data_IF_701484155560
#
_entry.id   IF_701484155560
#
_cell.length_a   1.000
_cell.length_b   1.000
_cell.length_c   1.000
_cell.angle_alpha   90.00
_cell.angle_beta   90.00
_cell.angle_gamma   90.00
#
_symmetry.space_group_name_H-M   'P 1'
#
loop_
_entity.id
_entity.type
_entity.pdbx_description
1 polymer ?
#
# COMPACT_ATOMS: atom_id res chain seq x y z
N UNK A 1 -9.96 4.96 15.56
CA UNK A 1 -8.91 5.10 15.05
C UNK A 1 -7.67 5.82 15.67
N UNK A 2 -7.86 6.92 15.87
CA UNK A 2 -7.21 7.82 16.71
C UNK A 2 -6.22 7.33 17.81
N UNK A 3 -6.41 6.33 18.67
CA UNK A 3 -5.54 6.34 19.99
C UNK A 3 -4.86 4.83 19.38
N UNK A 4 -4.94 4.51 18.14
CA UNK A 4 -3.85 3.17 18.35
C UNK A 4 -2.94 3.65 17.30
N UNK A 5 -2.97 4.72 16.59
CA UNK A 5 -2.03 4.86 15.26
C UNK A 5 -1.01 4.79 15.94
N UNK A 6 -0.42 5.84 17.21
CA UNK A 6 0.98 5.99 17.34
C UNK A 6 1.69 4.55 17.69
N UNK A 7 0.60 3.50 18.58
CA UNK A 7 1.68 2.38 18.53
C UNK A 7 1.73 1.39 17.99
N UNK A 8 0.93 1.20 16.50
CA UNK A 8 1.05 0.67 15.38
C UNK A 8 2.06 1.35 15.08
N UNK A 9 2.12 2.73 14.54
CA UNK A 9 3.36 2.92 13.96
C UNK A 9 4.67 3.07 14.91
N UNK A 10 4.59 3.37 15.95
CA UNK A 10 5.72 2.53 17.15
C UNK A 10 6.33 0.87 16.29
N UNK A 11 5.41 0.12 16.44
CA UNK A 11 5.83 -1.42 16.26
C UNK A 11 6.31 -1.63 15.07
N UNK A 12 6.07 -0.65 13.94
CA UNK A 12 5.98 -1.00 12.83
C UNK A 12 7.82 -0.15 12.23
N UNK A 13 7.88 0.79 13.04
CA UNK A 13 9.04 1.56 12.76
C UNK A 13 9.87 0.59 13.65
N UNK A 14 9.84 -0.01 14.69
CA UNK A 14 11.02 -0.77 15.41
C UNK A 14 11.01 -2.15 14.31
N UNK A 15 10.23 -2.92 13.84
CA UNK A 15 10.08 -3.90 12.93
C UNK A 15 11.21 -3.56 11.71
N UNK A 16 10.49 -2.42 11.39
CA UNK A 16 11.04 -2.00 9.67
C UNK A 16 12.94 -1.87 9.76
N UNK A 17 13.01 -1.24 11.20
CA UNK A 17 14.70 -1.35 11.30
C UNK A 17 15.38 -2.13 11.71
N UNK A 18 14.61 -3.61 11.87
CA UNK A 18 15.13 -4.98 12.21
C UNK A 18 15.07 -5.44 10.53
N UNK A 19 16.24 -7.02 10.82
CA UNK A 19 16.53 -7.21 9.28
C UNK A 19 15.19 -7.90 8.95
N UNK A 20 15.09 -7.57 7.43
CA UNK A 20 13.54 -8.37 7.35
C UNK A 20 13.65 -9.33 6.31
N UNK A 21 13.72 -10.35 6.41
CA UNK A 21 13.76 -11.65 5.84
C UNK A 21 13.09 -11.67 4.44
N UNK A 22 12.38 -11.48 4.63
CA UNK A 22 11.16 -11.79 3.31
C UNK A 22 11.13 -10.73 2.83
N UNK A 23 11.16 -10.42 1.37
CA UNK A 23 10.45 -9.29 0.77
C UNK A 23 9.17 -9.46 0.93
N UNK A 24 8.25 -9.99 0.96
CA UNK A 24 6.75 -10.02 1.49
C UNK A 24 6.50 -9.10 2.67
N UNK A 25 6.75 -9.25 3.77
CA UNK A 25 7.09 -8.55 4.64
C UNK A 25 7.23 -7.44 4.52
N UNK A 26 8.45 -7.12 4.78
CA UNK A 26 8.77 -6.09 3.74
C UNK A 26 8.06 -4.74 3.13
N UNK A 27 7.19 -5.60 1.72
CA UNK A 27 6.57 -4.74 1.57
C UNK A 27 5.07 -4.56 2.08
N UNK A 28 4.81 -5.76 2.88
CA UNK A 28 3.61 -5.16 3.96
C UNK A 28 3.83 -3.76 4.84
N UNK A 29 4.91 -4.07 5.60
CA UNK A 29 4.91 -2.82 6.37
C UNK A 29 5.38 -1.71 5.57
N UNK A 30 6.00 -1.51 3.97
CA UNK A 30 5.80 -0.55 3.12
C UNK A 30 4.43 -0.04 2.94
N UNK A 31 3.60 -0.78 2.47
CA UNK A 31 2.29 -0.33 2.30
C UNK A 31 1.09 0.30 3.44
N UNK A 32 1.58 -0.24 4.50
CA UNK A 32 0.69 0.13 5.79
C UNK A 32 1.46 1.86 5.84
N UNK A 33 2.69 2.23 5.72
CA UNK A 33 3.36 3.47 6.03
C UNK A 33 2.52 4.01 4.47
N UNK A 34 2.46 3.40 3.47
CA UNK A 34 2.07 4.62 2.14
C UNK A 34 0.76 4.45 2.60
N UNK A 35 -0.35 4.04 3.10
CA UNK A 35 -1.70 4.40 3.41
C UNK A 35 -1.85 5.71 4.53
N UNK A 36 -0.54 5.42 5.27
CA UNK A 36 -0.64 6.32 6.50
C UNK A 36 -0.41 7.78 5.75
N UNK A 37 0.70 7.58 5.00
CA UNK A 37 1.22 8.51 4.40
C UNK A 37 -0.06 9.37 3.16
N UNK A 38 -0.48 8.59 2.49
CA UNK A 38 -1.88 8.96 1.81
C UNK A 38 -2.93 9.55 2.46
N UNK A 39 -3.26 8.93 3.56
CA UNK A 39 -4.07 9.74 4.28
C UNK A 39 -4.27 10.83 5.10
N UNK A 40 -2.98 11.18 5.54
CA UNK A 40 -2.50 12.32 5.85
C UNK A 40 -0.84 12.66 5.95
N UNK A 41 -0.38 12.90 4.95
CA UNK A 41 0.97 13.52 5.52
C UNK A 41 1.51 14.25 6.88
N UNK A 42 0.76 14.98 6.93
CA UNK A 42 1.04 15.87 8.67
C UNK A 42 0.75 14.94 9.67
N UNK A 43 0.17 14.21 9.92
CA UNK A 43 0.01 12.98 10.88
C UNK A 43 1.27 11.95 10.91
N UNK A 44 1.41 10.92 9.68
CA UNK A 44 2.68 10.57 9.25
C UNK A 44 4.25 11.11 9.79
N UNK A 45 4.29 12.02 8.99
CA UNK A 45 5.57 13.15 10.20
C UNK A 45 5.52 12.89 11.28
N UNK A 46 4.34 13.97 11.73
CA UNK A 46 4.44 13.76 13.48
C UNK A 46 4.39 13.02 13.53
N UNK A 47 3.84 11.87 13.51
CA UNK A 47 3.89 10.30 14.33
C UNK A 47 5.50 9.83 14.28
N UNK A 48 6.14 9.59 13.35
CA UNK A 48 7.49 9.18 13.10
C UNK A 48 8.21 9.59 13.79
N UNK A 49 8.00 11.14 13.84
CA UNK A 49 8.89 12.01 14.13
C UNK A 49 8.60 12.10 15.91
N UNK A 50 8.13 11.48 16.66
CA UNK A 50 7.64 11.38 18.05
C UNK A 50 7.93 9.94 18.19
N UNK A 51 8.25 8.83 17.65
CA UNK A 51 8.32 7.89 18.25
C UNK A 51 10.01 7.83 17.71
N UNK A 52 10.45 8.54 16.73
CA UNK A 52 11.86 8.17 16.96
C UNK A 52 12.69 9.21 17.72
N UNK A 53 12.18 10.54 17.93
CA UNK A 53 12.20 10.93 19.87
C UNK A 53 12.36 10.23 20.66
N UNK A 54 11.18 9.06 21.04
CA UNK A 54 10.83 8.24 21.90
C UNK A 54 11.81 7.21 22.02
N UNK A 55 12.41 7.04 21.16
CA UNK A 55 13.19 5.55 20.71
C UNK A 55 14.16 5.44 19.18
N UNK A 56 15.89 6.41 20.22
CA UNK A 56 16.44 6.15 19.09
C UNK A 56 17.71 5.12 18.04
N UNK A 57 16.46 3.84 18.45
CA UNK A 57 16.76 2.76 17.43
C UNK A 57 15.69 3.24 15.90
N UNK A 58 14.96 4.23 16.13
CA UNK A 58 13.83 4.57 14.79
C UNK A 58 14.36 5.49 14.45
N UNK A 59 15.56 6.73 14.45
CA UNK A 59 16.15 7.57 13.82
C UNK A 59 16.20 7.85 12.42
N UNK A 60 16.43 6.67 11.90
CA UNK A 60 16.79 6.34 10.40
C UNK A 60 15.04 6.15 9.61
N UNK A 61 14.17 5.87 10.00
CA UNK A 61 12.93 5.44 10.18
C UNK A 61 12.40 6.18 8.89
N UNK A 62 12.20 7.16 8.77
CA UNK A 62 11.78 8.04 7.45
C UNK A 62 12.52 8.01 6.26
N UNK A 63 13.42 7.81 6.33
CA UNK A 63 14.83 7.83 5.31
C UNK A 63 14.90 6.53 4.83
N UNK A 64 14.73 5.34 5.58
CA UNK A 64 15.07 3.76 5.43
C UNK A 64 13.96 3.38 4.22
N UNK A 65 12.79 3.91 5.09
CA UNK A 65 11.33 3.66 4.54
C UNK A 65 11.02 4.38 3.19
N UNK A 66 11.70 5.45 2.72
CA UNK A 66 11.82 6.04 1.29
C UNK A 66 12.68 5.72 0.34
N UNK A 67 13.96 5.00 0.49
CA UNK A 67 14.67 4.56 0.30
C UNK A 67 14.45 2.70 -0.02
N UNK A 68 13.63 2.35 0.90
CA UNK A 68 13.62 1.32 -0.02
C UNK A 68 11.87 0.98 -0.40
N UNK A 69 11.23 1.70 -0.26
CA UNK A 69 10.24 1.56 -0.79
C UNK A 69 10.20 1.87 -2.40
N UNK A 70 11.11 2.76 -2.71
CA UNK A 70 11.30 3.56 -4.06
C UNK A 70 12.25 1.88 -4.97
N UNK A 71 13.30 1.49 -3.56
CA UNK A 71 14.28 -0.26 -4.63
C UNK A 71 13.05 -1.34 -4.13
N UNK A 72 12.09 -1.12 -3.44
CA UNK A 72 11.30 -2.60 -3.90
C UNK A 72 10.03 -2.29 -4.57
N UNK A 73 9.72 -0.82 -5.48
CA UNK A 73 8.54 -0.31 -6.19
C UNK A 73 8.03 -1.24 -7.01
N UNK A 74 9.40 -2.30 -7.73
CA UNK A 74 9.24 -3.46 -8.58
C UNK A 74 8.56 -4.58 -8.44
N UNK A 75 8.61 -4.89 -6.78
CA UNK A 75 8.25 -6.33 -6.24
C UNK A 75 6.70 -6.02 -6.14
N UNK A 76 6.22 -4.82 -6.46
CA UNK A 76 4.44 -5.05 -6.30
C UNK A 76 4.22 -5.72 -7.42
N UNK A 77 3.50 -6.75 -7.13
CA UNK A 77 2.59 -8.00 -8.47
C UNK A 77 1.53 -7.57 -8.31
N UNK A 78 0.46 -7.51 -7.23
CA UNK A 78 -1.23 -7.89 -7.19
C UNK A 78 -1.86 -6.33 -7.81
N UNK A 79 -2.81 -6.28 -8.17
CA UNK A 79 -3.71 -5.23 -8.20
C UNK A 79 -3.73 -4.51 -7.23
N UNK A 80 -4.13 -4.90 -5.80
CA UNK A 80 -4.37 -4.34 -4.67
C UNK A 80 -2.79 -3.20 -4.60
N UNK A 81 -1.87 -4.00 -4.55
CA UNK A 81 -0.29 -4.10 -4.06
C UNK A 81 -0.33 -2.60 -5.11
N UNK A 82 -0.12 -2.80 -6.34
CA UNK A 82 -0.29 -1.82 -6.80
C UNK A 82 -0.56 -0.67 -7.60
N UNK A 83 -1.94 -0.42 -6.70
CA UNK A 83 -3.42 0.16 -6.87
C UNK A 83 -2.95 1.28 -4.94
N UNK A 84 -2.14 0.42 -4.26
CA UNK A 84 -1.68 0.98 -2.87
C UNK A 84 -0.32 1.87 -3.08
N UNK A 85 0.38 1.34 -3.83
CA UNK A 85 1.74 1.96 -4.26
C UNK A 85 1.63 3.38 -5.14
N UNK A 86 0.91 2.81 -5.90
CA UNK A 86 0.03 4.61 -6.96
C UNK A 86 -0.56 5.72 -6.44
N UNK A 87 -1.17 5.11 -4.98
CA UNK A 87 -1.79 6.10 -4.24
C UNK A 87 -0.79 6.91 -3.45
N UNK A 88 0.31 5.96 -3.20
CA UNK A 88 1.61 6.74 -2.52
C UNK A 88 2.22 7.31 -3.24
N UNK A 89 2.87 7.20 -4.45
CA UNK A 89 3.41 7.73 -5.62
C UNK A 89 2.63 9.08 -6.00
N UNK A 90 1.40 9.28 -6.00
CA UNK A 90 0.77 10.50 -6.43
C UNK A 90 0.46 11.61 -5.17
N UNK A 91 0.79 10.78 -3.89
CA UNK A 91 1.12 11.23 -2.63
C UNK A 91 2.29 12.24 -2.85
N UNK A 92 3.33 11.61 -2.84
CA UNK A 92 4.77 12.45 -3.13
C UNK A 92 4.59 13.20 -4.31
N UNK A 93 4.42 12.73 -5.46
CA UNK A 93 4.03 14.19 -6.39
C UNK A 93 3.68 15.55 -6.13
N UNK A 94 2.46 15.53 -4.59
CA UNK A 94 1.80 16.08 -4.56
C UNK A 94 2.47 16.94 -3.32
N UNK A 95 3.45 16.05 -2.66
CA UNK A 95 3.77 16.63 -1.54
C UNK A 95 4.46 17.99 -0.95
N UNK A 96 4.26 18.72 0.35
CA UNK A 96 4.29 20.05 0.64
C UNK A 96 5.39 20.41 0.88
N UNK A 97 6.54 21.37 0.00
CA UNK A 97 7.59 21.87 0.31
C UNK A 97 8.06 21.73 1.74
N UNK A 98 7.60 21.52 3.07
CA UNK A 98 8.22 21.45 4.43
C UNK A 98 8.57 19.99 4.31
N UNK A 99 8.28 18.93 3.45
CA UNK A 99 8.53 17.60 3.45
C UNK A 99 9.81 17.21 2.73
N UNK A 100 10.15 18.05 1.53
CA UNK A 100 11.09 18.25 0.66
C UNK A 100 12.63 17.45 0.81
N UNK A 101 12.94 18.26 2.48
CA UNK A 101 14.17 17.68 3.24
C UNK A 101 14.11 16.13 3.53
N UNK A 102 13.24 15.52 3.47
CA UNK A 102 12.59 14.12 4.42
C UNK A 102 12.94 13.15 2.92
N UNK A 103 11.96 13.67 1.67
CA UNK A 103 12.46 12.90 0.37
C UNK A 103 13.03 13.47 -0.38
N UNK A 104 14.62 14.55 -0.49
CA UNK A 104 15.30 15.21 -1.70
C UNK A 104 15.82 13.81 -2.48
N UNK A 105 16.18 13.01 -1.77
CA UNK A 105 16.90 11.75 -2.06
C UNK A 105 16.52 10.55 -3.01
N UNK A 106 15.10 11.00 -3.20
CA UNK A 106 14.30 9.77 -3.59
C UNK A 106 13.49 10.65 -5.13
N UNK A 107 13.52 12.08 -5.05
CA UNK A 107 12.69 12.27 -5.81
C UNK A 107 13.06 12.22 -7.32
N UNK A 108 14.31 11.80 -7.55
CA UNK A 108 14.54 11.29 -9.22
C UNK A 108 13.94 9.98 -9.62
N UNK A 109 13.74 9.26 -8.39
CA UNK A 109 12.97 7.75 -8.77
C UNK A 109 11.44 7.77 -8.36
N UNK A 110 10.99 8.78 -7.93
CA UNK A 110 9.73 8.79 -8.18
C UNK A 110 8.59 8.68 -9.45
N UNK A 111 9.35 9.53 -10.55
CA UNK A 111 8.62 9.54 -11.88
C UNK A 111 8.46 7.88 -12.46
N UNK A 112 9.98 7.52 -12.45
CA UNK A 112 10.36 6.26 -13.41
C UNK A 112 9.42 4.81 -12.36
N UNK A 113 9.26 5.42 -10.76
CA UNK A 113 8.27 4.10 -10.12
C UNK A 113 6.87 4.28 -10.50
N UNK A 114 6.39 5.84 -10.63
CA UNK A 114 5.05 5.91 -11.47
C UNK A 114 4.51 4.76 -12.56
N UNK A 115 6.07 5.80 -13.53
CA UNK A 115 6.10 4.67 -15.16
C UNK A 115 5.69 2.88 -15.06
N UNK A 116 6.71 2.08 -13.95
CA UNK A 116 6.29 1.04 -13.73
C UNK A 116 5.02 0.30 -13.41
N UNK A 117 4.58 1.56 -11.97
CA UNK A 117 3.29 0.28 -11.57
C UNK A 117 2.06 0.92 -12.28
N UNK A 118 2.07 2.06 -13.43
CA UNK A 118 1.04 2.18 -13.87
C UNK A 118 0.78 1.45 -15.09
N UNK A 119 2.32 1.04 -15.87
CA UNK A 119 2.35 0.09 -17.11
C UNK A 119 1.94 -1.34 -16.12
N UNK A 120 2.50 -1.76 -14.82
CA UNK A 120 1.58 -3.48 -14.44
C UNK A 120 0.16 -3.04 -14.44
N UNK A 121 -0.33 -1.62 -14.01
CA UNK A 121 -2.32 -2.06 -13.56
C UNK A 121 -2.58 -1.81 -14.96
N UNK A 122 -2.14 -1.51 -16.05
CA UNK A 122 -2.69 -1.46 -17.08
C UNK A 122 -2.48 -2.85 -17.54
N UNK A 123 -1.74 -3.88 -17.81
CA UNK A 123 -1.17 -5.35 -17.85
C UNK A 123 -2.54 -5.97 -17.77
N UNK A 124 -2.69 -6.14 -16.15
CA UNK A 124 -3.47 -6.83 -15.15
C UNK A 124 -4.63 -6.40 -15.72
N UNK A 125 -5.01 -5.29 -15.82
CA UNK A 125 -6.76 -5.00 -16.27
C UNK A 125 -6.79 -5.11 -17.41
N UNK A 126 -5.70 -5.21 -18.41
CA UNK A 126 -6.21 -5.53 -19.99
C UNK A 126 -6.70 -7.41 -19.62
N UNK A 127 -6.00 -7.84 -18.97
CA UNK A 127 -6.04 -9.72 -18.84
C UNK A 127 -7.01 -9.94 -18.36
N UNK A 128 -7.54 -9.09 -17.41
CA UNK A 128 -9.14 -9.36 -16.16
C UNK A 128 -10.38 -8.86 -18.03
N UNK A 129 -9.88 -7.97 -18.58
CA UNK A 129 -10.57 -8.01 -19.40
C UNK A 129 -10.84 -9.02 -20.70
N UNK A 130 -10.07 -9.60 -20.75
CA UNK A 130 -9.61 -10.89 -22.10
C UNK A 130 -10.65 -12.21 -21.35
N UNK A 131 -10.17 -12.47 -20.28
CA UNK A 131 -10.63 -13.25 -19.31
C UNK A 131 -11.65 -13.41 -19.35
N UNK A 132 -12.73 -11.92 -19.24
CA UNK A 132 -14.22 -12.04 -18.56
C UNK A 132 -14.92 -12.18 -20.08
N UNK A 133 -13.93 -12.17 -21.22
CA UNK A 133 -14.57 -12.09 -22.53
C UNK A 133 -14.66 -13.51 -23.34
N UNK A 134 -13.52 -14.54 -22.58
CA UNK A 134 -13.48 -16.06 -23.14
C UNK A 134 -14.38 -16.89 -22.62
N UNK A 135 -15.43 -16.70 -23.08
CA UNK A 135 -17.03 -18.01 -23.16
C UNK A 135 -17.30 -17.96 -24.61
N UNK A 136 -16.13 -18.17 -25.45
CA UNK A 136 -16.55 -18.28 -27.24
C UNK A 136 -15.19 -18.76 -27.99
N UNK A 137 -14.57 -19.52 -27.72
CA UNK A 137 -13.91 -20.53 -28.37
C UNK A 137 -12.82 -21.68 -27.22
N UNK A 138 -13.13 -22.95 -27.75
CA UNK A 138 -12.57 -24.26 -27.94
C UNK A 138 -11.40 -23.48 -28.09
N UNK A 139 -10.23 -23.88 -27.75
CA UNK A 139 -9.04 -24.82 -27.60
C UNK A 139 -7.70 -24.52 -26.60
N UNK A 140 -7.47 -25.87 -25.93
CA UNK A 140 -6.71 -26.93 -25.17
C UNK A 140 -5.34 -25.89 -24.62
N UNK A 141 -5.21 -26.47 -23.73
CA UNK A 141 -3.60 -26.57 -22.93
C UNK A 141 -2.92 -25.58 -22.52
N UNK A 142 -2.76 -24.93 -21.21
CA UNK A 142 -1.57 -25.47 -20.63
C UNK A 142 -1.91 -25.00 -19.56
N UNK A 143 -1.98 -26.06 -18.26
CA UNK A 143 -2.13 -25.94 -16.95
C UNK A 143 -0.87 -24.77 -16.04
N UNK A 144 -1.34 -23.79 -15.61
CA UNK A 144 -0.97 -23.18 -14.11
C UNK A 144 -1.47 -23.32 -13.36
N UNK A 145 -1.34 -23.89 -12.07
CA UNK A 145 -2.30 -23.25 -10.85
C UNK A 145 -2.99 -22.17 -10.34
N UNK A 146 -3.71 -21.79 -10.54
CA UNK A 146 -4.53 -20.66 -10.23
C UNK A 146 -5.22 -20.78 -8.98
N UNK A 147 -4.22 -20.15 -7.90
CA UNK A 147 -4.06 -20.46 -6.43
C UNK A 147 -4.37 -19.28 -6.23
N UNK A 148 -4.60 -18.28 -6.40
CA UNK A 148 -5.64 -17.31 -5.40
C UNK A 148 -6.91 -16.64 -5.80
N UNK A 149 -7.33 -17.57 -5.43
CA UNK A 149 -8.79 -16.84 -4.13
C UNK A 149 -8.68 -15.20 -4.09
N UNK A 150 -8.77 -14.33 -4.86
CA UNK A 150 -9.61 -12.67 -4.71
C UNK A 150 -10.87 -13.43 -3.97
N UNK A 151 -11.11 -13.68 -2.67
CA UNK A 151 -12.65 -13.51 -2.12
C UNK A 151 -12.95 -12.25 -2.37
N UNK A 152 -14.32 -12.88 -3.35
CA UNK A 152 -15.65 -11.74 -3.47
C UNK A 152 -15.25 -10.39 -2.88
N UNK A 153 -15.27 -8.85 -3.05
CA UNK A 153 -15.53 -8.33 -2.65
C UNK A 153 -16.71 -7.76 -3.24
N UNK A 154 -17.58 -8.36 -3.08
CA UNK A 154 -18.90 -8.45 -3.83
C UNK A 154 -20.49 -9.05 -2.83
N UNK A 155 -21.19 -7.81 -2.04
CA UNK A 155 -22.46 -7.86 -1.69
C UNK A 155 -22.74 -7.26 -0.25
N UNK A 156 -22.55 -6.24 0.01
CA UNK A 156 -23.69 -5.15 1.22
C UNK A 156 -24.47 -4.73 0.21
N UNK A 157 -25.92 -5.76 0.54
CA UNK A 157 -27.03 -5.24 -0.03
C UNK A 157 -27.59 -5.16 1.41
N UNK A 158 -27.95 -3.61 1.24
CA UNK A 158 -28.80 -2.93 2.29
C UNK A 158 -28.60 -3.49 3.79
N UNK A 159 -28.42 -2.42 4.24
CA UNK A 159 -27.92 -2.29 6.17
C UNK A 159 -29.22 -1.21 6.32
N UNK A 160 -30.30 -1.39 5.76
CA UNK A 160 -31.73 -0.70 6.53
C UNK A 160 -32.52 -1.18 7.10
N UNK A 161 -32.33 -2.78 7.16
CA UNK A 161 -33.40 -3.74 8.04
C UNK A 161 -32.70 -4.09 9.67
N UNK A 162 -31.69 -3.96 9.83
CA UNK A 162 -31.47 -4.03 11.48
C UNK A 162 -31.76 -3.08 12.54
N UNK A 163 -32.31 -1.88 12.02
CA UNK A 163 -32.08 -0.43 13.15
C UNK A 163 -33.65 -0.37 13.27
N UNK A 164 -34.53 -1.38 12.71
CA UNK A 164 -35.80 -1.24 12.45
C UNK A 164 -36.50 -2.29 14.00
N UNK A 165 -35.66 -3.09 14.39
CA UNK A 165 -36.22 -4.13 15.18
C UNK A 165 -35.63 -3.78 16.63
N UNK A 166 -34.83 -2.78 16.93
CA UNK A 166 -34.72 -2.22 17.89
C UNK A 166 -35.23 -1.22 18.65
N UNK A 167 -36.57 -0.93 18.40
CA UNK A 167 -37.21 0.02 18.48
C UNK A 167 -38.87 -0.50 18.85
N UNK A 168 -38.45 -1.91 18.85
CA UNK A 168 -40.29 -2.30 18.82
C UNK A 168 -40.12 -3.19 20.73
N UNK A 169 -39.68 -3.19 21.58
CA UNK A 169 -40.16 -3.76 22.84
C UNK A 169 -40.33 -2.80 23.82
#
# INVERSE_FOLDING_TARGET
MSAALPAIVQMMAQRFQREIVTSELRLMLIQVFIVILWLNPDRFFQTLNTVAANDPSTQSVIGNFFNQWMTDSELFAGVHDRRVCSLGLCTLLRIDAKYYSAISNIVPKILPNCIHIYQGLMKTYQHNNEDDSEDDTDDDDDSVPSEIDDGDDENIEHEDDFLGKLKGK
#
